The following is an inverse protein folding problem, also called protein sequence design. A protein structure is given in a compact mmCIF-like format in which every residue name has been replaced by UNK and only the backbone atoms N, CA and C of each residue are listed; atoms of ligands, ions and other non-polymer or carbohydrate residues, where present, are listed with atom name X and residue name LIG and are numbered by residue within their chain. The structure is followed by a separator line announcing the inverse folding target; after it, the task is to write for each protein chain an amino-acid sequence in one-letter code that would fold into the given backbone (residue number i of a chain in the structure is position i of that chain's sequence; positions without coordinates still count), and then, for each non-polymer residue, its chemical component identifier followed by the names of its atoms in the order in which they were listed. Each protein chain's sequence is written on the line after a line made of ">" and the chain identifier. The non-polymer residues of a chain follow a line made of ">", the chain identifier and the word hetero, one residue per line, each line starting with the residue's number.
data_IF_377158794546
#
_entry.id   IF_377158794546
#
_cell.length_a   1.000
_cell.length_b   1.000
_cell.length_c   1.000
_cell.angle_alpha   90.00
_cell.angle_beta   90.00
_cell.angle_gamma   90.00
#
_symmetry.space_group_name_H-M   'P 1'
#
loop_
_entity.id
_entity.type
_entity.pdbx_description
1 polymer ?
#
# COMPACT_ATOMS: atom_id res chain seq x y z
N UNK A 1 -4.28 -11.79 -8.50
CA UNK A 1 -4.22 -10.51 -9.38
C UNK A 1 -2.34 -10.08 -9.20
N UNK A 2 -2.11 -10.24 -10.24
CA UNK A 2 -0.81 -9.62 -10.14
C UNK A 2 -0.82 -8.12 -10.43
N UNK A 3 -0.44 -7.09 -9.44
CA UNK A 3 -0.64 -5.92 -9.76
C UNK A 3 1.47 -5.35 -10.39
N UNK A 4 1.58 -5.17 -11.23
CA UNK A 4 2.81 -4.29 -11.54
C UNK A 4 2.67 -2.97 -11.10
N UNK A 5 4.12 -2.86 -10.77
CA UNK A 5 4.87 -1.13 -10.05
C UNK A 5 4.14 -0.24 -11.15
N UNK A 6 3.75 -0.19 -12.41
CA UNK A 6 3.11 0.66 -13.31
C UNK A 6 1.39 0.56 -12.84
N UNK A 7 0.90 -0.44 -12.02
CA UNK A 7 -0.42 -0.15 -11.56
C UNK A 7 -0.77 0.76 -10.86
N UNK A 8 0.51 0.74 -9.46
CA UNK A 8 0.32 1.36 -8.38
C UNK A 8 0.79 2.73 -8.39
N UNK A 9 1.05 3.40 -9.50
CA UNK A 9 1.83 4.63 -10.37
C UNK A 9 0.58 5.46 -10.02
N UNK A 10 0.50 6.76 -9.37
CA UNK A 10 -0.89 7.40 -9.22
C UNK A 10 -2.27 7.07 -8.44
N UNK A 11 -2.22 5.70 -7.95
CA UNK A 11 -3.25 5.40 -7.48
C UNK A 11 -3.18 5.41 -5.66
N UNK A 12 -3.79 5.93 -5.51
CA UNK A 12 -4.48 5.69 -4.10
C UNK A 12 -4.26 4.35 -3.12
N UNK A 13 -3.20 4.20 -2.33
CA UNK A 13 -3.32 2.88 -1.53
C UNK A 13 -4.64 2.55 -0.70
N UNK A 14 -5.57 3.44 -0.13
CA UNK A 14 -6.31 3.09 0.82
C UNK A 14 -7.52 2.88 -0.39
N UNK A 15 -7.40 3.02 -1.70
CA UNK A 15 -9.04 3.60 -2.55
C UNK A 15 -8.80 1.48 -2.97
N UNK A 16 -7.03 1.30 -3.27
CA UNK A 16 -6.44 -0.10 -3.40
C UNK A 16 -7.00 -1.35 -2.36
N UNK A 17 -6.79 -1.03 -1.11
CA UNK A 17 -6.75 -1.59 -0.15
C UNK A 17 -8.79 -1.74 0.15
N UNK A 18 -9.83 -0.80 -0.36
CA UNK A 18 -10.87 -1.28 -0.62
C UNK A 18 -11.33 -2.08 -1.46
N UNK A 19 -10.55 -1.97 -2.67
CA UNK A 19 -11.06 -2.55 -3.70
C UNK A 19 -10.10 -3.96 -3.72
N UNK A 20 -9.80 -4.72 -3.13
CA UNK A 20 -8.61 -6.12 -2.50
C UNK A 20 -10.14 -6.27 -1.12
N UNK A 21 -10.64 -5.47 -0.22
CA UNK A 21 -11.63 -6.49 0.58
C UNK A 21 -12.97 -6.51 -0.31
N UNK A 22 -13.26 -5.66 -1.53
CA UNK A 22 -14.42 -5.69 -2.16
C UNK A 22 -14.20 -7.10 -3.15
N UNK A 23 -13.35 -7.08 -3.58
CA UNK A 23 -12.92 -8.18 -4.34
C UNK A 23 -12.80 -9.98 -3.69
N UNK A 24 -12.18 -9.83 -2.30
CA UNK A 24 -12.22 -10.78 -1.47
C UNK A 24 -13.51 -11.15 -0.70
N UNK A 25 -14.60 -10.13 -0.72
CA UNK A 25 -15.75 -10.03 -0.34
C UNK A 25 -15.58 -9.96 1.44
N UNK A 26 -14.41 -9.92 1.63
CA UNK A 26 -14.21 -9.57 3.34
C UNK A 26 -12.99 -8.91 3.73
N UNK A 27 -13.04 -8.15 4.56
CA UNK A 27 -12.48 -7.19 5.09
C UNK A 27 -10.97 -7.80 5.50
N UNK A 28 -9.90 -7.64 5.07
CA UNK A 28 -8.76 -7.61 5.12
C UNK A 28 -8.19 -7.10 6.01
N UNK A 29 -6.61 -7.59 7.12
CA UNK A 29 -6.44 -7.27 7.52
C UNK A 29 -5.53 -6.09 7.41
N UNK A 30 -5.32 -4.74 8.10
CA UNK A 30 -5.09 -3.13 8.06
C UNK A 30 -3.17 -3.46 7.38
N UNK A 31 -2.52 -5.14 7.93
CA UNK A 31 -1.43 -4.80 7.82
C UNK A 31 -1.10 -4.89 5.90
N UNK A 32 -2.22 -5.59 5.40
CA UNK A 32 -2.27 -4.97 3.78
C UNK A 32 -2.64 -3.58 3.40
N UNK A 33 -3.11 -3.20 4.06
CA UNK A 33 -3.11 -1.28 3.42
C UNK A 33 -1.50 -0.65 3.75
N UNK A 34 -0.80 -0.86 4.73
CA UNK A 34 0.41 -0.55 4.90
C UNK A 34 1.53 -1.19 3.74
N UNK A 35 1.48 -2.43 3.11
CA UNK A 35 2.03 -2.65 2.16
C UNK A 35 1.54 -2.26 0.77
N UNK A 36 -0.03 -1.62 0.68
CA UNK A 36 -0.05 -1.07 -0.49
C UNK A 36 0.41 0.74 -0.62
N UNK A 37 0.63 1.00 0.77
CA UNK A 37 1.35 2.50 1.05
C UNK A 37 2.40 1.99 1.03
N UNK A 38 3.55 1.09 1.08
CA UNK A 38 4.83 1.09 0.64
C UNK A 38 5.04 0.58 -0.54
N UNK A 39 3.96 -0.08 -1.29
CA UNK A 39 3.87 -0.26 -3.03
C UNK A 39 3.78 0.70 -3.42
N UNK A 40 3.03 1.55 -3.42
CA UNK A 40 2.90 3.29 -3.69
C UNK A 40 3.98 4.03 -3.88
N UNK A 41 4.25 3.81 -2.40
CA UNK A 41 5.52 4.95 -2.48
C UNK A 41 7.00 4.43 -3.18
N UNK A 42 6.84 3.06 -3.11
CA UNK A 42 8.03 2.53 -4.12
C UNK A 42 7.73 2.98 -5.52
N UNK A 43 6.33 2.45 -5.69
CA UNK A 43 5.85 3.16 -7.20
C UNK A 43 6.48 4.13 -7.88
N UNK A 44 5.81 5.34 -6.80
CA UNK A 44 6.28 6.68 -7.24
C UNK A 44 7.22 7.37 -6.72
N UNK A 45 8.28 6.83 -6.55
CA UNK A 45 9.91 7.18 -5.65
C UNK A 45 10.94 7.01 -6.78
N UNK A 46 11.39 7.33 -7.24
CA UNK A 46 12.76 7.00 -7.49
C UNK A 46 14.14 7.32 -6.27
N UNK A 47 14.01 7.55 -5.47
CA UNK A 47 15.02 8.02 -4.24
C UNK A 47 14.09 7.66 -3.29
N UNK A 48 14.20 6.24 -2.96
CA UNK A 48 13.90 5.66 -1.41
C UNK A 48 14.88 6.14 -0.19
N UNK A 49 13.89 6.40 1.03
CA UNK A 49 13.97 6.81 2.32
C UNK A 49 14.39 5.13 3.05
N UNK A 50 14.97 4.68 3.39
CA UNK A 50 15.65 3.33 3.76
C UNK A 50 14.86 3.18 4.91
N UNK A 51 14.16 3.72 5.72
CA UNK A 51 13.32 4.30 7.18
C UNK A 51 11.59 3.97 6.03
N UNK A 52 11.37 4.41 5.41
CA UNK A 52 9.96 4.38 4.70
C UNK A 52 10.05 3.19 3.61
N UNK A 53 11.08 2.18 3.23
CA UNK A 53 11.46 0.79 2.81
C UNK A 53 10.58 0.03 3.67
N UNK A 54 10.31 -0.03 5.28
CA UNK A 54 9.87 -0.47 6.22
C UNK A 54 8.42 -0.70 5.90
N UNK A 55 7.46 -1.66 5.42
CA UNK A 55 6.37 -1.59 5.75
C UNK A 55 5.91 -1.29 7.23
N UNK A 56 6.60 -1.32 8.09
CA UNK A 56 5.72 -1.22 9.94
C UNK A 56 5.82 0.31 9.67
N UNK A 57 6.43 1.35 8.60
CA UNK A 57 6.65 2.12 9.27
C UNK A 57 5.08 3.35 8.79
N UNK A 58 4.45 2.61 8.00
CA UNK A 58 3.34 3.00 7.56
C UNK A 58 2.11 2.53 7.96
N UNK A 59 2.73 2.22 9.38
CA UNK A 59 1.50 1.75 10.16
C UNK A 59 0.44 3.03 10.89
N UNK A 60 -0.78 3.16 10.66
CA UNK A 60 -1.60 4.38 11.61
C UNK A 60 -0.19 4.98 12.92
N UNK A 61 0.26 5.95 13.19
CA UNK A 61 0.01 6.34 14.38
C UNK A 61 -1.00 6.91 14.86
N UNK A 62 -1.11 6.04 15.60
CA UNK A 62 -2.45 6.69 16.81
C UNK A 62 -1.91 8.06 17.64
N UNK A 63 -2.71 9.25 17.15
CA UNK A 63 -2.18 10.12 18.30
C UNK A 63 -2.69 10.11 19.71
#
# INVERSE_FOLDING_TARGET
>A
MKLKENDLIGQNPEELFLKDCLVKGLQVDRCVLYVFRLSAYYANSDVYEPEKLKWWNWQEKKE
#
